data_IF_474133997317
#
_entry.id   IF_474133997317
#
_cell.length_a   1.000
_cell.length_b   1.000
_cell.length_c   1.000
_cell.angle_alpha   90.00
_cell.angle_beta   90.00
_cell.angle_gamma   90.00
#
_symmetry.space_group_name_H-M   'P 1'
#
loop_
_entity.id
_entity.type
_entity.pdbx_description
1 polymer ?
#
# COMPACT_ATOMS: atom_id res chain seq x y z
N UNK A 1 11.32 -23.47 -28.09
CA UNK A 1 12.68 -22.81 -27.28
C UNK A 1 11.49 -21.16 -27.40
N UNK A 2 10.41 -20.91 -27.04
CA UNK A 2 9.52 -19.28 -26.67
C UNK A 2 9.15 -18.66 -25.43
N UNK A 3 8.74 -20.16 -24.54
CA UNK A 3 8.27 -19.34 -23.23
C UNK A 3 9.09 -18.73 -22.50
N UNK A 4 10.60 -19.16 -22.51
CA UNK A 4 11.34 -18.62 -21.20
C UNK A 4 11.20 -17.40 -21.38
N UNK A 5 11.92 -16.05 -22.70
CA UNK A 5 12.19 -15.43 -23.10
C UNK A 5 11.00 -14.12 -22.97
N UNK A 6 9.88 -14.61 -22.82
CA UNK A 6 8.40 -13.55 -23.05
C UNK A 6 8.36 -13.97 -21.28
N UNK A 7 8.05 -14.51 -20.59
CA UNK A 7 7.90 -14.70 -18.86
C UNK A 7 8.80 -13.62 -18.42
N UNK A 8 10.11 -13.37 -18.53
CA UNK A 8 11.03 -12.53 -17.89
C UNK A 8 10.76 -10.99 -18.46
N UNK A 9 10.53 -10.54 -19.78
CA UNK A 9 9.37 -9.31 -20.11
C UNK A 9 8.15 -9.25 -19.57
N UNK A 10 7.64 -10.29 -19.36
CA UNK A 10 6.10 -9.83 -19.00
C UNK A 10 6.28 -9.72 -17.35
N UNK A 11 6.85 -10.07 -16.69
CA UNK A 11 7.41 -9.45 -15.51
C UNK A 11 7.81 -8.42 -14.87
N UNK A 12 8.86 -7.99 -15.90
CA UNK A 12 9.34 -6.65 -15.22
C UNK A 12 8.06 -5.90 -16.00
N UNK A 13 8.15 -5.73 -17.25
CA UNK A 13 6.53 -5.22 -18.11
C UNK A 13 5.66 -4.95 -16.77
N UNK A 14 5.23 -5.80 -16.49
CA UNK A 14 4.14 -6.06 -14.90
C UNK A 14 4.53 -4.70 -13.61
N UNK A 15 6.06 -5.35 -13.49
CA UNK A 15 6.49 -4.61 -12.20
C UNK A 15 6.85 -2.77 -12.58
N UNK A 16 7.44 -2.46 -14.10
CA UNK A 16 7.19 -1.28 -14.56
C UNK A 16 5.97 -1.03 -14.66
N UNK A 17 4.66 -1.13 -15.07
CA UNK A 17 3.37 -0.73 -14.78
C UNK A 17 2.71 -0.01 -13.42
N UNK A 18 2.84 -0.95 -12.62
CA UNK A 18 2.96 -1.05 -11.32
C UNK A 18 3.67 0.24 -10.66
N UNK A 19 4.96 0.25 -11.07
CA UNK A 19 5.31 1.55 -10.28
C UNK A 19 5.59 2.66 -10.78
N UNK A 20 5.05 2.73 -12.00
CA UNK A 20 4.51 4.33 -13.04
C UNK A 20 2.67 4.45 -12.32
N UNK A 21 1.65 3.76 -12.25
CA UNK A 21 0.73 3.33 -11.74
C UNK A 21 0.78 4.23 -10.24
N UNK A 22 1.58 3.63 -9.40
CA UNK A 22 2.19 4.16 -8.18
C UNK A 22 2.52 5.31 -8.09
N UNK A 23 3.55 5.94 -8.78
CA UNK A 23 4.67 6.65 -9.13
C UNK A 23 3.96 8.42 -9.84
N UNK A 24 3.13 7.83 -10.53
CA UNK A 24 2.01 9.29 -11.25
C UNK A 24 0.85 9.45 -10.92
N UNK A 25 0.16 8.38 -10.48
CA UNK A 25 -1.09 8.18 -10.33
C UNK A 25 -1.14 8.44 -8.55
N UNK A 26 -1.19 7.36 -7.62
CA UNK A 26 -1.62 7.58 -6.54
C UNK A 26 -0.82 8.55 -5.57
N UNK A 27 0.93 8.40 -6.06
CA UNK A 27 1.25 9.80 -5.28
C UNK A 27 0.88 11.65 -5.19
N UNK A 28 0.37 11.41 -6.96
CA UNK A 28 -0.01 13.38 -6.89
C UNK A 28 -1.56 12.99 -6.45
N UNK A 29 -2.01 12.51 -6.24
CA UNK A 29 -3.60 12.01 -5.74
C UNK A 29 -3.63 11.82 -4.11
N UNK A 30 -2.61 11.92 -3.39
CA UNK A 30 -2.09 11.95 -2.13
C UNK A 30 -1.77 13.11 -1.65
N UNK A 31 -0.74 13.51 -2.38
CA UNK A 31 -0.29 14.60 -1.99
C UNK A 31 -1.11 16.48 -2.39
N UNK A 32 -2.06 15.64 -2.94
CA UNK A 32 -3.06 16.98 -2.83
C UNK A 32 -4.20 16.87 -2.04
N UNK A 33 -4.05 15.92 -1.15
CA UNK A 33 -5.42 15.53 0.08
C UNK A 33 -4.60 16.29 0.85
N UNK A 34 -6.05 17.25 1.38
CA UNK A 34 -5.26 17.86 3.26
C UNK A 34 -5.18 16.60 4.12
N UNK A 35 -4.39 16.80 5.57
CA UNK A 35 -4.31 16.11 6.54
C UNK A 35 -5.40 15.16 6.90
N UNK A 36 -6.44 15.60 6.77
CA UNK A 36 -7.88 15.11 7.35
C UNK A 36 -8.27 14.48 6.34
N UNK A 37 -7.94 14.20 5.09
CA UNK A 37 -8.83 13.49 3.47
C UNK A 37 -7.55 12.65 3.38
N UNK A 38 -6.41 12.86 3.97
CA UNK A 38 -5.50 11.93 3.36
C UNK A 38 -5.58 10.36 3.84
N UNK A 39 -5.86 10.39 5.00
CA UNK A 39 -6.01 8.97 5.47
C UNK A 39 -7.21 8.07 4.49
N UNK A 40 -8.33 8.77 4.13
CA UNK A 40 -10.07 8.64 3.37
C UNK A 40 -9.23 8.18 2.14
N UNK A 41 -8.22 8.76 1.77
CA UNK A 41 -7.97 9.06 0.36
C UNK A 41 -7.12 7.60 0.01
N UNK A 42 -5.96 7.48 1.31
CA UNK A 42 -5.18 6.54 1.58
C UNK A 42 -5.71 5.41 1.30
N UNK A 43 -7.05 5.08 2.53
CA UNK A 43 -7.74 3.82 2.27
C UNK A 43 -8.72 3.27 1.40
N UNK A 44 -9.19 4.41 0.46
CA UNK A 44 -9.79 4.05 -0.93
C UNK A 44 -8.85 3.79 -1.85
N UNK A 45 -7.71 4.31 -1.92
CA UNK A 45 -6.68 4.30 -2.91
C UNK A 45 -6.06 2.33 -2.74
N UNK A 46 -5.82 2.18 -1.34
CA UNK A 46 -5.53 1.11 -0.98
C UNK A 46 -6.41 -0.03 -1.81
N UNK A 47 -7.65 -0.29 -1.15
CA UNK A 47 -8.93 -0.68 -1.19
C UNK A 47 -8.79 -0.99 -2.84
N UNK A 48 -8.67 0.41 -3.55
CA UNK A 48 -8.77 -0.56 -5.09
C UNK A 48 -7.47 -0.91 -5.61
N UNK A 49 -6.86 -0.87 -5.33
CA UNK A 49 -5.30 -1.23 -5.58
C UNK A 49 -5.30 -2.74 -5.00
N UNK A 50 -5.37 -2.68 -3.69
CA UNK A 50 -5.70 -3.85 -3.64
C UNK A 50 -6.16 -5.27 -4.76
N UNK A 51 -7.48 -4.58 -4.48
CA UNK A 51 -8.66 -5.59 -5.62
C UNK A 51 -7.92 -5.63 -7.29
N UNK A 52 -7.25 -4.25 -7.63
CA UNK A 52 -6.42 -4.83 -8.70
C UNK A 52 -5.39 -5.72 -8.89
N UNK A 53 -4.91 -6.03 -7.52
CA UNK A 53 -3.55 -6.46 -7.76
C UNK A 53 -4.54 -7.81 -7.85
N UNK A 54 -5.12 -8.45 -6.80
CA UNK A 54 -6.01 -9.61 -7.15
C UNK A 54 -6.44 -10.21 -8.32
N UNK A 55 -6.57 -9.08 -8.97
CA UNK A 55 -7.22 -9.49 -10.54
C UNK A 55 -5.77 -9.98 -11.48
N UNK A 56 -5.08 -8.81 -11.22
CA UNK A 56 -3.32 -8.85 -11.91
C UNK A 56 -3.13 -10.23 -11.96
N UNK A 57 -3.05 -10.40 -10.02
CA UNK A 57 -2.25 -12.19 -10.30
C UNK A 57 -3.53 -13.24 -10.78
N UNK A 58 -5.07 -13.26 -10.73
CA UNK A 58 -5.85 -14.54 -11.55
C UNK A 58 -5.39 -13.97 -12.70
N UNK A 59 -4.98 -12.68 -13.72
CA UNK A 59 -4.88 -13.24 -15.25
C UNK A 59 -3.22 -13.72 -15.41
N UNK A 60 -2.49 -13.05 -14.37
CA UNK A 60 -0.92 -13.77 -14.70
C UNK A 60 -0.97 -14.95 -13.49
N UNK A 61 -1.63 -15.71 -13.28
CA UNK A 61 -1.99 -17.14 -12.60
C UNK A 61 -0.86 -17.83 -13.21
N UNK A 62 -0.93 -18.66 -14.38
CA UNK A 62 0.51 -19.15 -14.96
C UNK A 62 1.96 -18.59 -14.74
N UNK A 63 2.26 -17.24 -15.28
CA UNK A 63 3.57 -16.68 -14.49
C UNK A 63 4.05 -16.96 -12.96
N UNK A 64 2.81 -16.97 -12.38
CA UNK A 64 3.04 -17.00 -10.80
C UNK A 64 3.02 -18.46 -10.46
N UNK A 65 2.29 -19.05 -10.91
CA UNK A 65 2.54 -20.27 -10.32
C UNK A 65 3.50 -21.47 -10.85
N UNK A 66 4.46 -21.01 -12.47
CA UNK A 66 5.15 -21.76 -13.17
C UNK A 66 6.46 -21.36 -13.46
N UNK A 67 6.16 -19.84 -13.99
CA UNK A 67 7.49 -18.94 -14.21
C UNK A 67 8.48 -18.32 -12.75
N UNK A 68 7.56 -17.67 -11.96
CA UNK A 68 7.69 -17.12 -10.96
C UNK A 68 9.09 -18.10 -9.55
N UNK A 69 8.24 -19.35 -9.89
CA UNK A 69 8.77 -20.54 -8.41
C UNK A 69 10.38 -21.21 -9.45
N UNK A 70 10.17 -20.80 -10.39
CA UNK A 70 11.47 -21.61 -11.58
C UNK A 70 12.67 -20.61 -11.49
N UNK A 71 12.27 -19.02 -11.55
CA UNK A 71 13.57 -18.61 -11.48
C UNK A 71 13.57 -17.61 -10.19
N UNK A 72 13.43 -18.25 -8.98
CA UNK A 72 13.08 -17.64 -7.62
C UNK A 72 13.31 -16.42 -7.41
N UNK A 73 11.80 -15.92 -8.36
CA UNK A 73 11.49 -14.62 -8.28
C UNK A 73 10.10 -15.16 -6.84
N UNK A 74 9.80 -13.38 -6.98
CA UNK A 74 8.62 -12.66 -6.24
C UNK A 74 7.40 -13.16 -6.89
N UNK A 75 6.42 -13.41 -5.59
CA UNK A 75 5.18 -13.83 -6.65
C UNK A 75 4.79 -12.10 -6.97
N UNK A 76 3.67 -11.92 -7.98
CA UNK A 76 3.12 -10.75 -8.33
C UNK A 76 2.16 -9.66 -7.48
N UNK A 77 1.57 -10.68 -6.46
CA UNK A 77 0.75 -10.27 -5.35
C UNK A 77 1.64 -9.43 -4.25
N UNK A 78 2.89 -10.39 -3.86
CA UNK A 78 3.79 -9.96 -3.14
C UNK A 78 5.26 -8.53 -3.19
N UNK A 79 5.00 -8.79 -4.86
CA UNK A 79 5.51 -7.88 -5.65
C UNK A 79 4.96 -6.44 -5.29
N UNK A 80 3.45 -6.43 -5.75
CA UNK A 80 2.73 -5.35 -5.80
C UNK A 80 2.61 -5.05 -4.15
N UNK A 81 2.71 -5.97 -3.02
CA UNK A 81 2.34 -4.86 -1.69
C UNK A 81 4.04 -4.39 -1.65
N UNK A 82 4.79 -5.05 -1.66
CA UNK A 82 6.34 -4.70 -1.05
C UNK A 82 6.60 -2.75 -2.13
N UNK A 83 6.20 -2.91 -3.45
CA UNK A 83 6.32 -1.62 -4.40
C UNK A 83 5.22 -0.57 -3.61
N UNK A 84 3.75 -0.81 -3.33
CA UNK A 84 2.68 -0.01 -2.32
C UNK A 84 3.68 0.43 -1.12
N UNK A 85 4.40 -0.58 -0.27
CA UNK A 85 5.01 -0.18 0.82
C UNK A 85 6.42 0.42 0.37
N UNK A 86 7.26 0.61 -0.48
CA UNK A 86 8.21 1.32 -0.92
C UNK A 86 8.06 2.46 -1.17
N UNK A 87 7.05 2.96 -2.08
CA UNK A 87 6.66 3.94 -2.97
C UNK A 87 5.54 4.80 -2.35
N UNK A 88 4.68 4.41 -1.73
CA UNK A 88 3.88 4.85 -1.24
C UNK A 88 3.93 4.93 0.01
N UNK A 89 4.13 4.14 1.07
CA UNK A 89 3.88 4.32 3.13
C UNK A 89 5.10 4.45 3.24
N UNK A 90 6.66 3.99 3.05
CA UNK A 90 7.83 4.83 3.03
C UNK A 90 8.37 5.64 2.73
N UNK A 91 7.24 6.43 1.71
CA UNK A 91 7.92 7.27 0.84
C UNK A 91 8.15 8.77 1.82
N UNK A 92 9.44 9.71 1.86
CA UNK A 92 9.60 10.37 2.68
C UNK A 92 8.48 11.48 3.08
N UNK A 93 7.95 11.87 1.74
CA UNK A 93 6.95 13.03 2.04
C UNK A 93 5.97 12.63 2.25
N UNK A 94 5.34 11.43 1.54
CA UNK A 94 3.99 10.60 2.09
C UNK A 94 3.87 10.07 3.46
N UNK A 95 5.25 9.54 4.02
CA UNK A 95 5.44 9.12 5.53
C UNK A 95 5.26 10.17 6.66
N UNK A 96 5.56 11.54 6.13
CA UNK A 96 5.62 12.60 6.80
C UNK A 96 3.93 13.10 7.01
N UNK A 97 3.42 12.92 6.12
CA UNK A 97 1.77 13.51 5.48
C UNK A 97 1.29 12.28 6.40
N UNK A 98 1.39 10.65 6.60
CA UNK A 98 0.79 9.73 6.91
C UNK A 98 0.73 9.89 8.68
N UNK A 99 1.62 10.19 9.36
CA UNK A 99 2.38 10.74 10.55
C UNK A 99 1.46 11.56 11.27
N UNK A 100 1.28 13.09 9.97
CA UNK A 100 0.66 14.03 10.90
C UNK A 100 -0.78 14.20 10.78
N UNK A 101 -1.62 13.52 9.88
CA UNK A 101 -2.52 13.35 9.36
C UNK A 101 -3.01 12.04 10.78
N UNK A 102 -2.49 11.25 10.83
CA UNK A 102 -2.85 10.27 12.51
C UNK A 102 -2.65 11.08 13.37
N UNK A 103 -1.94 11.63 13.89
CA UNK A 103 -1.73 12.96 14.86
C UNK A 103 -3.14 13.98 14.95
N UNK A 104 -3.37 14.62 13.78
CA UNK A 104 -4.27 15.23 13.57
C UNK A 104 -5.66 14.46 13.96
N UNK A 105 -5.67 13.52 13.35
CA UNK A 105 -7.19 12.56 13.66
C UNK A 105 -7.22 11.86 15.44
N UNK A 106 -5.95 11.69 15.85
CA UNK A 106 -6.02 11.40 17.58
C UNK A 106 -6.26 12.97 18.13
N UNK A 107 -6.11 13.84 18.05
CA UNK A 107 -5.92 15.10 18.79
C UNK A 107 -7.50 15.72 18.44
N UNK A 108 -8.22 15.16 16.81
CA UNK A 108 -9.31 15.35 16.82
C UNK A 108 -10.72 14.45 17.80
N UNK A 109 -10.13 13.10 18.06
CA UNK A 109 -10.65 12.52 18.93
C UNK A 109 -11.21 12.75 20.15
N UNK A 110 -9.42 13.52 20.87
CA UNK A 110 -9.59 13.93 22.41
C UNK A 110 -10.71 15.05 22.43
N UNK A 111 -10.79 15.63 21.36
CA UNK A 111 -11.69 17.15 21.42
C UNK A 111 -13.20 16.38 21.02
N UNK A 112 -13.59 15.47 21.46
CA UNK A 112 -15.10 14.74 21.36
C UNK A 112 -15.51 14.55 19.78
N UNK A 113 -14.85 14.13 18.86
CA UNK A 113 -15.43 14.72 17.24
C UNK A 113 -15.56 13.39 17.30
N UNK A 114 -16.67 12.80 16.54
CA UNK A 114 -16.84 11.13 16.57
C UNK A 114 -16.02 10.65 15.14
N UNK A 115 -14.86 10.93 15.35
CA UNK A 115 -14.53 9.96 14.09
C UNK A 115 -14.22 8.82 13.56
N UNK A 116 -14.82 7.94 12.45
CA UNK A 116 -14.74 7.32 11.35
C UNK A 116 -13.33 6.11 12.20
N UNK A 117 -13.91 5.22 12.87
CA UNK A 117 -12.97 4.18 13.75
C UNK A 117 -12.78 3.13 12.32
N UNK A 118 -13.75 3.19 12.00
CA UNK A 118 -13.89 1.87 10.62
C UNK A 118 -12.41 2.10 9.66
N UNK A 119 -11.97 3.42 10.01
CA UNK A 119 -10.58 4.29 8.54
C UNK A 119 -9.83 3.58 9.09
N UNK A 120 -9.31 3.69 10.44
CA UNK A 120 -8.52 3.39 11.57
C UNK A 120 -8.40 1.97 11.42
N UNK A 121 -8.80 1.68 11.80
CA UNK A 121 -9.10 -0.09 11.35
C UNK A 121 -8.93 -0.70 10.06
N UNK A 122 -8.97 -0.79 8.77
CA UNK A 122 -8.82 -0.94 7.92
C UNK A 122 -7.09 -0.21 7.39
N UNK A 123 -6.52 1.13 7.86
CA UNK A 123 -5.55 1.36 7.69
C UNK A 123 -4.88 0.62 8.53
N UNK A 124 -4.81 -0.20 9.68
CA UNK A 124 -3.82 -0.79 10.27
C UNK A 124 -4.35 -2.45 9.67
N UNK A 125 -5.18 -3.05 9.52
CA UNK A 125 -5.16 -4.07 8.63
C UNK A 125 -4.35 -3.67 7.34
N UNK A 126 -4.29 -2.68 6.65
CA UNK A 126 -2.88 -2.51 5.33
C UNK A 126 -2.49 -2.45 5.69
N UNK A 127 -2.11 -1.95 7.11
CA UNK A 127 -0.36 -1.86 8.05
C UNK A 127 0.15 -3.65 7.72
N UNK A 128 -0.91 -3.71 8.42
CA UNK A 128 -0.62 -5.66 9.02
C UNK A 128 0.29 -6.26 7.41
N UNK A 129 -0.68 -6.12 6.42
CA UNK A 129 -1.16 -6.59 5.39
C UNK A 129 0.91 -6.63 4.20
N UNK A 130 1.27 -5.17 4.44
CA UNK A 130 2.34 -4.67 4.26
C UNK A 130 3.28 -5.25 4.72
N UNK A 131 2.98 -5.61 5.87
CA UNK A 131 4.12 -6.15 6.65
C UNK A 131 5.24 -5.22 7.12
N UNK A 132 5.02 -3.52 7.03
CA UNK A 132 5.42 -2.61 7.72
C UNK A 132 5.50 -2.59 9.46
N UNK A 133 6.63 -3.13 10.19
CA UNK A 133 6.67 -2.77 11.54
C UNK A 133 6.27 -1.62 12.20
N UNK A 134 5.47 -1.52 12.89
CA UNK A 134 4.76 -0.62 13.97
C UNK A 134 6.06 0.38 14.44
N UNK A 135 7.05 0.07 14.49
CA UNK A 135 8.60 0.37 15.07
C UNK A 135 8.75 1.45 13.67
N UNK A 136 8.80 0.90 12.53
CA UNK A 136 9.10 2.26 11.09
C UNK A 136 7.98 3.50 10.95
N UNK A 137 7.04 3.81 11.99
CA UNK A 137 6.54 4.83 12.16
C UNK A 137 6.65 5.40 13.83
N UNK A 138 6.91 6.20 14.17
CA UNK A 138 6.75 7.15 14.97
C UNK A 138 6.22 7.42 16.00
N UNK A 139 5.04 7.03 16.29
CA UNK A 139 4.20 6.95 17.73
C UNK A 139 3.69 5.61 18.18
N UNK A 140 4.51 5.23 19.22
CA UNK A 140 3.78 4.18 20.01
C UNK A 140 2.36 4.42 20.38
N UNK A 141 1.84 6.18 20.65
CA UNK A 141 0.88 6.11 20.38
C UNK A 141 -0.26 5.55 19.89
N UNK A 142 -0.07 5.61 18.30
CA UNK A 142 -0.55 4.85 17.51
C UNK A 142 -1.18 3.26 17.83
N UNK A 143 0.02 2.79 18.75
CA UNK A 143 -0.31 1.01 19.13
C UNK A 143 -1.42 1.22 19.90
N UNK A 144 -0.87 2.09 20.95
CA UNK A 144 -1.83 2.35 22.11
C UNK A 144 -3.48 2.33 22.12
N UNK A 145 -3.42 3.42 20.93
CA UNK A 145 -4.98 3.62 20.43
C UNK A 145 -5.60 2.89 19.52
N UNK A 146 -4.77 2.11 18.59
CA UNK A 146 -5.32 0.74 17.81
C UNK A 146 -6.09 -0.49 18.57
N UNK A 147 -5.27 -0.56 19.86
CA UNK A 147 -5.77 -1.28 21.03
C UNK A 147 -7.02 -1.39 22.20
N UNK A 148 -7.62 -0.14 21.69
CA UNK A 148 -8.83 0.74 22.72
C UNK A 148 -9.77 0.19 21.89
#
# INVERSE_FOLDING_TARGET
MVLHRHGQKLYENTRELILEHLVEKVRPKLAKSSSTEFLVTLKQTWNGYEKSMDMIRCILMYMDRVYVPKENLEHVYDLGLRLFRENIILFSTTREYFNNALREMMTREQHGEILDRTTINDISLMLTKLNINKADFYNEDLQTWCLQ
#
